data_IF_213872422493
#
_entry.id   IF_213872422493
#
_cell.length_a   1.000
_cell.length_b   1.000
_cell.length_c   1.000
_cell.angle_alpha   90.00
_cell.angle_beta   90.00
_cell.angle_gamma   90.00
#
_symmetry.space_group_name_H-M   'P 1'
#
loop_
_entity.id
_entity.type
_entity.pdbx_description
1 polymer ?
#
# COMPACT_ATOMS: atom_id res chain seq x y z
N UNK A 1 -13.70 18.62 30.41
CA UNK A 1 -13.25 18.60 31.12
C UNK A 1 -11.51 18.14 30.77
N UNK A 2 -11.20 17.15 30.10
CA UNK A 2 -9.91 16.98 29.48
C UNK A 2 -9.36 18.45 28.69
N UNK A 3 -9.88 19.27 28.17
CA UNK A 3 -9.53 19.93 27.45
C UNK A 3 -8.78 21.13 28.41
N UNK A 4 -9.40 21.47 29.36
CA UNK A 4 -9.03 22.32 30.49
C UNK A 4 -7.87 21.94 31.12
N UNK A 5 -7.45 20.80 30.88
CA UNK A 5 -6.72 19.79 31.50
C UNK A 5 -5.42 20.11 30.87
N UNK A 6 -5.17 20.10 29.27
CA UNK A 6 -4.30 20.46 28.18
C UNK A 6 -3.91 21.73 28.02
N UNK A 7 -5.08 22.31 28.19
CA UNK A 7 -4.62 23.95 28.57
C UNK A 7 -3.75 24.10 30.51
N UNK A 8 -3.83 23.97 31.07
CA UNK A 8 -3.10 23.96 32.09
C UNK A 8 -1.64 23.50 31.97
N UNK A 9 -1.66 22.39 31.31
CA UNK A 9 -0.55 21.18 30.83
C UNK A 9 0.61 22.50 29.90
N UNK A 10 -0.06 22.85 28.96
CA UNK A 10 0.31 23.37 27.89
C UNK A 10 1.19 24.75 28.77
N UNK A 11 0.16 25.37 29.50
CA UNK A 11 1.05 26.93 30.37
C UNK A 11 1.89 26.07 31.20
N UNK A 12 1.61 25.10 31.80
CA UNK A 12 2.90 24.69 32.61
C UNK A 12 4.22 23.98 31.93
N UNK A 13 3.87 23.20 30.86
CA UNK A 13 5.23 23.33 30.31
C UNK A 13 6.13 24.43 29.72
N UNK A 14 5.22 25.28 29.11
CA UNK A 14 5.88 26.82 28.78
C UNK A 14 6.62 27.76 29.80
N UNK A 15 5.95 27.06 31.03
CA UNK A 15 6.14 28.00 32.41
C UNK A 15 7.78 27.17 33.21
N UNK A 16 8.06 25.60 32.30
CA UNK A 16 9.31 24.76 32.96
C UNK A 16 8.50 23.86 33.94
N UNK A 17 7.28 23.67 34.39
CA UNK A 17 6.74 23.69 35.75
C UNK A 17 7.80 21.62 36.17
N UNK A 18 7.52 21.07 35.08
CA UNK A 18 7.52 19.84 34.70
C UNK A 18 9.50 20.08 34.71
N UNK A 19 10.13 20.15 35.54
CA UNK A 19 11.86 19.80 35.55
C UNK A 19 12.48 18.30 35.37
N UNK A 20 11.56 17.06 35.85
CA UNK A 20 12.26 16.27 35.56
C UNK A 20 10.92 14.49 35.28
N UNK A 21 11.73 13.50 35.15
CA UNK A 21 10.54 12.24 34.88
C UNK A 21 9.55 12.12 35.88
N UNK A 22 9.69 12.54 36.95
CA UNK A 22 8.65 11.76 38.21
C UNK A 22 7.65 13.09 37.58
N UNK A 23 7.93 14.70 37.59
CA UNK A 23 6.71 15.56 37.81
C UNK A 23 6.40 15.21 36.43
N UNK A 24 6.60 15.30 35.33
CA UNK A 24 6.03 14.60 33.74
C UNK A 24 4.89 13.56 34.41
N UNK A 25 5.42 12.27 35.00
CA UNK A 25 4.99 11.26 35.13
C UNK A 25 3.79 11.34 35.90
N UNK A 26 3.69 11.98 36.99
CA UNK A 26 2.73 12.36 38.33
C UNK A 26 1.89 13.24 37.40
N UNK A 27 2.64 15.05 37.31
CA UNK A 27 1.80 16.02 36.58
C UNK A 27 1.16 16.57 35.57
N UNK A 28 1.93 15.43 34.82
CA UNK A 28 1.19 15.31 32.72
C UNK A 28 0.34 14.12 33.00
N UNK A 29 0.87 12.75 32.89
CA UNK A 29 0.80 11.43 32.52
C UNK A 29 -0.58 11.15 33.17
N UNK A 30 -0.29 10.86 34.32
CA UNK A 30 -1.23 10.45 35.68
C UNK A 30 -3.02 11.34 35.63
N UNK A 31 -2.37 12.62 35.45
CA UNK A 31 -3.14 13.79 35.25
C UNK A 31 -4.20 13.58 33.98
N UNK A 32 -4.04 13.02 33.33
CA UNK A 32 -4.31 13.03 31.53
C UNK A 32 -5.48 11.51 31.46
N UNK A 33 -4.75 10.76 32.20
CA UNK A 33 -5.56 9.32 32.30
C UNK A 33 -6.75 9.60 33.20
N UNK A 34 -6.22 10.31 34.18
CA UNK A 34 -7.77 10.47 35.26
C UNK A 34 -8.77 11.42 34.54
N UNK A 35 -8.42 12.32 33.57
CA UNK A 35 -9.29 12.98 33.01
C UNK A 35 -9.98 12.04 31.26
N UNK A 36 -9.17 11.50 31.41
CA UNK A 36 -9.42 9.89 30.00
C UNK A 36 -10.22 8.99 30.77
N UNK A 37 -10.50 9.32 32.40
CA UNK A 37 -11.44 8.22 32.96
C UNK A 37 -10.53 7.07 33.45
N UNK A 38 -9.68 6.92 33.53
CA UNK A 38 -8.67 5.65 33.94
C UNK A 38 -9.09 5.58 35.07
N UNK A 39 -9.54 4.34 35.95
CA UNK A 39 -9.50 4.52 37.33
C UNK A 39 -8.03 4.09 38.03
N UNK A 40 -7.37 5.71 38.09
CA UNK A 40 -6.16 5.93 38.38
C UNK A 40 -5.69 5.66 39.93
N UNK A 41 -6.70 4.99 40.54
CA UNK A 41 -6.53 4.68 42.33
C UNK A 41 -6.59 3.12 42.04
N UNK A 42 -6.78 2.35 40.91
CA UNK A 42 -7.02 1.32 40.99
C UNK A 42 -5.73 0.25 40.47
N UNK A 43 -4.74 -0.01 40.91
CA UNK A 43 -3.32 -0.34 40.72
C UNK A 43 -3.42 -2.03 39.99
N UNK A 44 -4.66 -2.31 39.84
CA UNK A 44 -4.68 -3.45 38.67
C UNK A 44 -5.28 -2.94 37.57
N UNK A 45 -5.75 -1.52 37.06
CA UNK A 45 -6.21 -1.05 36.27
C UNK A 45 -4.87 0.01 35.44
N UNK A 46 -4.31 0.68 36.45
CA UNK A 46 -3.08 1.11 35.85
C UNK A 46 -2.31 0.92 37.07
N UNK A 47 -1.11 0.62 36.35
CA UNK A 47 -0.05 -0.24 37.12
C UNK A 47 0.98 0.46 37.03
N UNK A 48 1.18 1.15 37.99
CA UNK A 48 2.58 2.01 37.78
C UNK A 48 3.99 1.02 38.05
N UNK A 49 5.16 1.54 37.59
CA UNK A 49 6.26 0.46 37.82
C UNK A 49 6.27 -0.92 37.38
N UNK A 50 5.25 -1.52 36.17
CA UNK A 50 5.13 -2.56 36.08
C UNK A 50 6.23 -3.21 35.37
N UNK A 51 6.53 -4.12 36.58
CA UNK A 51 7.54 -5.01 35.93
C UNK A 51 7.21 -6.73 35.61
N UNK A 52 8.15 -7.14 34.58
CA UNK A 52 7.73 -8.21 34.41
C UNK A 52 9.60 -9.00 33.09
N UNK A 53 10.04 -10.07 33.65
CA UNK A 53 11.02 -10.70 33.12
C UNK A 53 11.89 -9.46 33.48
N UNK A 54 12.56 -9.03 34.95
CA UNK A 54 13.72 -8.46 34.82
C UNK A 54 13.59 -6.57 33.86
N UNK A 55 12.66 -6.13 33.47
CA UNK A 55 12.17 -4.81 32.80
C UNK A 55 11.06 -4.50 33.20
N UNK A 56 11.27 -3.07 33.11
CA UNK A 56 9.83 -1.92 34.11
C UNK A 56 9.84 -0.96 33.40
N UNK A 57 8.29 -0.97 32.85
CA UNK A 57 7.77 0.48 32.16
C UNK A 57 6.81 1.49 33.35
N UNK A 58 7.15 2.66 33.05
CA UNK A 58 6.03 3.34 34.06
C UNK A 58 4.81 3.24 34.64
N UNK A 59 4.32 2.97 33.32
CA UNK A 59 2.93 2.73 33.64
C UNK A 59 2.07 1.02 32.50
N UNK A 60 1.61 0.54 32.97
CA UNK A 60 0.97 -0.55 32.46
C UNK A 60 -0.46 -0.02 32.77
N UNK A 61 -1.43 0.02 31.39
CA UNK A 61 -3.01 0.22 31.69
C UNK A 61 -3.27 -1.54 31.42
N UNK A 62 -4.30 -2.02 32.29
CA UNK A 62 -4.61 -2.75 32.11
C UNK A 62 -6.20 -2.93 31.60
N UNK A 63 -6.77 -3.89 30.74
CA UNK A 63 -8.31 -4.34 30.45
C UNK A 63 -8.29 -5.42 30.17
N UNK A 64 -9.27 -6.68 30.75
CA UNK A 64 -9.56 -6.53 31.87
C UNK A 64 -8.14 -6.28 33.28
N UNK A 65 -8.92 -6.30 33.94
CA UNK A 65 -7.50 -5.97 35.11
C UNK A 65 -6.47 -6.96 35.58
N UNK A 66 -5.43 -6.19 35.71
CA UNK A 66 -4.18 -7.59 35.45
C UNK A 66 -3.41 -7.65 33.95
N UNK A 67 -4.38 -7.66 33.05
CA UNK A 67 -4.03 -7.72 31.96
C UNK A 67 -3.70 -6.41 31.03
N UNK A 68 -2.26 -5.89 30.75
CA UNK A 68 -2.04 -5.27 29.91
C UNK A 68 -2.23 -5.49 28.44
N UNK A 69 -2.89 -4.18 27.91
CA UNK A 69 -3.46 -3.87 26.86
C UNK A 69 -2.76 -2.47 26.54
N UNK A 70 -1.92 -1.55 26.99
CA UNK A 70 -1.11 -0.38 26.92
C UNK A 70 0.14 -0.48 27.82
N UNK A 71 1.14 -0.25 27.25
CA UNK A 71 2.31 0.69 28.08
C UNK A 71 2.76 1.97 27.94
N UNK A 72 3.18 2.61 29.05
CA UNK A 72 3.26 4.08 28.97
C UNK A 72 5.23 3.94 29.55
N UNK A 73 5.71 4.41 28.47
CA UNK A 73 7.23 4.60 29.08
C UNK A 73 7.16 6.48 28.98
N UNK A 74 7.30 7.00 29.90
CA UNK A 74 7.70 8.38 30.24
C UNK A 74 9.10 8.83 30.11
N UNK A 75 9.64 10.30 29.89
CA UNK A 75 11.05 10.77 29.98
C UNK A 75 10.56 12.18 30.49
N UNK A 76 12.07 12.81 30.63
CA UNK A 76 12.05 13.94 30.94
C UNK A 76 11.73 14.80 28.95
N UNK A 77 11.05 16.27 29.49
CA UNK A 77 10.82 17.12 28.14
C UNK A 77 11.84 17.10 27.63
N UNK A 78 11.83 16.74 26.15
CA UNK A 78 12.70 17.15 25.37
C UNK A 78 14.28 15.83 25.31
N UNK A 79 13.66 14.81 26.17
CA UNK A 79 14.71 13.62 25.98
C UNK A 79 13.93 12.52 25.43
N UNK A 80 13.25 12.82 24.40
CA UNK A 80 12.20 11.47 23.95
C UNK A 80 12.92 10.45 22.87
N UNK A 81 14.19 10.89 22.65
CA UNK A 81 14.84 10.16 21.70
C UNK A 81 15.72 9.00 22.14
N UNK A 82 15.50 8.11 21.53
CA UNK A 82 16.12 6.64 21.66
C UNK A 82 15.92 5.58 22.56
N UNK A 83 14.95 6.38 23.16
CA UNK A 83 14.70 5.36 24.10
C UNK A 83 12.98 4.40 23.73
N UNK A 84 12.82 4.35 22.20
CA UNK A 84 11.75 3.60 21.71
C UNK A 84 11.67 2.04 21.68
N UNK A 85 13.17 1.47 21.65
CA UNK A 85 13.48 0.28 21.19
C UNK A 85 13.28 -0.45 22.44
N UNK A 86 13.67 0.01 23.64
CA UNK A 86 13.19 -1.13 25.24
C UNK A 86 11.94 -1.26 25.01
N UNK A 87 11.15 -0.21 25.09
CA UNK A 87 9.70 -0.17 25.26
C UNK A 87 9.28 -0.83 24.16
N UNK A 88 9.12 -0.78 22.80
CA UNK A 88 8.86 -1.85 22.06
C UNK A 88 9.20 -2.86 21.73
N UNK A 89 10.40 -3.29 22.19
CA UNK A 89 10.73 -4.72 21.74
C UNK A 89 9.82 -5.80 23.11
N UNK A 90 9.98 -4.60 24.15
CA UNK A 90 8.93 -5.68 25.49
C UNK A 90 7.74 -5.69 25.54
N UNK A 91 7.10 -4.69 24.48
CA UNK A 91 5.70 -4.56 24.45
C UNK A 91 5.53 -5.65 23.13
N UNK A 92 6.24 -6.10 22.16
CA UNK A 92 5.95 -7.08 21.46
C UNK A 92 6.24 -8.24 21.76
N UNK A 93 7.04 -8.53 22.60
CA UNK A 93 7.44 -9.93 23.00
C UNK A 93 6.20 -10.22 24.09
N UNK A 94 5.40 -9.12 25.04
CA UNK A 94 4.05 -10.19 26.01
C UNK A 94 3.15 -9.80 24.74
N UNK A 95 2.98 -9.22 23.83
CA UNK A 95 2.42 -9.29 22.40
C UNK A 95 1.05 -7.59 23.56
N UNK A 96 1.68 -6.86 24.03
CA UNK A 96 0.84 -5.70 24.46
C UNK A 96 0.29 -4.79 22.94
N UNK A 97 -0.95 -4.77 22.86
CA UNK A 97 -1.40 -4.06 21.61
C UNK A 97 -1.02 -2.85 21.37
N UNK A 98 -0.62 -1.62 22.31
CA UNK A 98 -0.59 -0.60 22.33
C UNK A 98 0.74 -0.07 23.22
N UNK A 99 2.02 0.67 22.39
CA UNK A 99 2.87 1.62 23.16
C UNK A 99 3.18 2.53 22.92
N UNK A 100 3.46 3.48 24.23
CA UNK A 100 2.94 4.94 24.06
C UNK A 100 4.50 5.47 24.70
N UNK A 101 5.17 6.31 23.96
CA UNK A 101 6.47 7.09 24.45
C UNK A 101 5.77 8.40 24.74
N UNK A 102 6.18 8.95 25.88
CA UNK A 102 5.68 10.27 25.93
C UNK A 102 6.59 11.15 27.19
N UNK A 103 7.56 12.48 26.11
CA UNK A 103 7.87 13.36 27.25
C UNK A 103 7.05 14.31 28.40
N UNK A 104 5.94 14.39 27.87
CA UNK A 104 4.53 15.07 28.96
C UNK A 104 4.07 15.69 27.19
N UNK A 105 5.11 16.45 26.55
CA UNK A 105 5.30 17.64 25.16
C UNK A 105 4.68 16.41 24.26
N UNK A 106 5.65 15.25 23.55
CA UNK A 106 5.61 14.49 23.04
C UNK A 106 4.96 13.34 23.12
N UNK A 107 3.86 12.95 22.17
CA UNK A 107 2.96 11.60 22.43
C UNK A 107 3.21 10.59 21.48
N UNK A 108 4.26 9.80 21.31
CA UNK A 108 4.20 8.73 20.32
C UNK A 108 3.78 7.42 20.74
N UNK A 109 2.34 7.62 20.04
CA UNK A 109 1.09 6.21 19.68
C UNK A 109 2.25 5.20 18.61
N UNK A 110 2.31 3.34 19.28
CA UNK A 110 2.83 2.65 18.50
C UNK A 110 2.32 1.37 18.09
N UNK A 111 2.16 0.37 17.57
CA UNK A 111 1.79 -0.52 17.46
C UNK A 111 2.77 -1.86 17.34
N UNK A 112 3.06 -2.59 18.43
CA UNK A 112 3.99 -3.44 18.36
C UNK A 112 4.37 -4.38 17.79
N UNK A 113 2.63 -5.42 17.52
CA UNK A 113 2.74 -6.31 16.49
C UNK A 113 2.71 -6.07 15.25
N UNK A 114 2.71 -4.71 14.68
CA UNK A 114 2.39 -4.68 13.24
C UNK A 114 3.95 -4.64 12.85
N UNK A 115 3.72 -4.49 11.33
CA UNK A 115 4.98 -4.84 10.27
C UNK A 115 5.58 -3.50 10.10
N UNK A 116 7.20 -3.21 9.63
CA UNK A 116 7.36 -2.34 9.14
C UNK A 116 8.90 -2.21 10.45
N UNK A 117 10.02 -1.20 10.59
CA UNK A 117 10.96 -0.78 11.46
C UNK A 117 9.98 -0.04 12.57
N UNK A 118 10.99 0.77 13.55
CA UNK A 118 10.46 1.39 14.72
C UNK A 118 9.16 2.49 14.44
N UNK A 119 10.11 3.24 13.21
CA UNK A 119 9.71 4.38 12.57
C UNK A 119 8.54 4.33 11.96
N UNK A 120 8.35 3.17 11.31
CA UNK A 120 6.94 2.73 10.63
C UNK A 120 6.36 2.21 11.65
N UNK A 121 6.09 1.69 12.47
CA UNK A 121 5.17 0.94 13.20
C UNK A 121 4.31 2.56 14.24
N UNK A 122 5.14 3.27 14.47
CA UNK A 122 4.46 4.64 15.03
C UNK A 122 2.89 5.19 14.01
N UNK A 123 2.00 5.12 14.21
CA UNK A 123 0.93 5.40 14.06
C UNK A 123 0.55 6.94 13.89
N UNK A 124 1.52 7.32 15.23
CA UNK A 124 0.65 8.84 15.79
C UNK A 124 2.05 9.52 16.41
N UNK A 125 1.99 11.13 16.29
CA UNK A 125 3.06 11.79 17.12
C UNK A 125 2.05 12.63 17.25
N UNK A 126 1.49 13.03 18.50
CA UNK A 126 1.04 14.46 19.15
C UNK A 126 2.21 15.06 19.79
N UNK A 127 2.31 16.38 19.01
CA UNK A 127 2.80 17.32 20.29
C UNK A 127 2.13 18.17 21.02
N UNK A 128 1.66 18.21 22.23
CA UNK A 128 0.23 18.64 22.61
C UNK A 128 0.48 20.34 23.09
N UNK A 129 1.68 20.73 23.04
CA UNK A 129 1.95 22.38 22.62
C UNK A 129 2.16 22.98 21.14
N UNK A 130 2.27 22.30 20.45
CA UNK A 130 2.52 22.81 19.20
C UNK A 130 0.65 22.77 18.60
N UNK A 131 0.35 21.39 18.75
CA UNK A 131 -1.01 21.19 18.37
C UNK A 131 -2.47 22.24 19.00
N UNK A 132 -3.45 22.20 18.30
CA UNK A 132 -4.43 22.61 18.49
C UNK A 132 -5.03 22.10 19.71
N UNK A 133 -5.90 22.52 20.82
CA UNK A 133 -6.22 22.00 22.34
C UNK A 133 -7.73 20.95 21.61
N UNK A 134 -9.02 21.38 20.78
CA UNK A 134 -9.32 20.75 20.20
C UNK A 134 -8.84 18.92 19.46
N UNK A 135 -7.89 19.02 18.71
CA UNK A 135 -7.10 18.01 17.93
C UNK A 135 -6.38 17.18 19.22
N UNK A 136 -5.57 18.14 19.99
CA UNK A 136 -4.95 17.07 21.13
C UNK A 136 -6.32 16.42 22.02
N UNK A 137 -7.23 17.06 21.88
CA UNK A 137 -7.99 16.24 22.96
C UNK A 137 -8.75 15.44 21.78
N UNK A 138 -8.69 15.49 21.12
CA UNK A 138 -9.67 14.43 20.03
C UNK A 138 -8.34 13.01 19.76
N UNK A 139 -7.42 13.27 19.53
CA UNK A 139 -6.25 12.15 19.34
C UNK A 139 -5.89 11.60 20.55
N UNK A 140 -6.17 12.13 22.06
CA UNK A 140 -5.90 11.21 23.34
C UNK A 140 -7.13 10.80 23.50
N UNK A 141 -8.39 10.75 23.06
CA UNK A 141 -9.59 10.50 23.49
C UNK A 141 -9.83 9.19 22.97
N UNK A 142 -9.80 9.42 21.49
CA UNK A 142 -9.02 8.00 20.44
C UNK A 142 -8.68 7.01 20.97
N UNK A 143 -7.23 7.43 20.91
CA UNK A 143 -6.07 6.35 21.47
C UNK A 143 -6.05 5.88 22.65
N UNK A 144 -6.68 6.74 23.93
CA UNK A 144 -5.97 6.66 25.27
C UNK A 144 -7.01 6.34 25.88
N UNK A 145 -8.38 7.40 25.48
CA UNK A 145 -9.27 7.27 26.81
C UNK A 145 -10.22 5.59 27.16
N UNK A 146 -10.55 5.46 28.18
CA UNK A 146 -10.96 4.06 29.37
C UNK A 146 -11.44 3.79 28.14
N UNK A 147 -12.78 4.22 27.67
CA UNK A 147 -14.17 3.82 26.98
C UNK A 147 -13.55 3.20 25.78
N UNK A 148 -12.57 3.96 25.06
CA UNK A 148 -12.19 3.65 23.73
C UNK A 148 -10.96 2.47 23.91
N UNK A 149 -10.15 2.58 25.17
CA UNK A 149 -9.17 1.66 24.84
C UNK A 149 -10.29 -0.12 25.74
N UNK A 150 -11.03 0.12 26.86
CA UNK A 150 -11.79 -0.91 27.17
C UNK A 150 -12.67 -1.96 25.98
N UNK A 151 -12.95 -0.95 24.95
CA UNK A 151 -14.14 -1.70 23.98
C UNK A 151 -13.41 -2.05 22.68
N UNK A 152 -11.67 -1.69 22.81
CA UNK A 152 -11.02 -2.27 22.06
C UNK A 152 -11.15 -1.20 20.35
N UNK A 153 -11.99 -0.37 20.10
CA UNK A 153 -12.23 1.34 19.63
C UNK A 153 -10.84 1.64 19.52
N UNK A 154 -9.93 1.59 20.32
CA UNK A 154 -8.37 2.39 20.38
C UNK A 154 -7.56 1.77 19.49
N UNK A 155 -7.70 0.70 19.83
CA UNK A 155 -6.97 -0.34 19.05
C UNK A 155 -6.93 -0.61 17.25
N UNK A 156 -8.28 -0.54 17.11
CA UNK A 156 -8.72 -0.95 15.58
C UNK A 156 -8.88 0.70 15.11
N UNK A 157 -8.96 1.68 15.71
CA UNK A 157 -8.54 3.13 14.96
C UNK A 157 -7.03 3.15 14.90
N UNK A 158 -6.44 2.92 15.72
CA UNK A 158 -4.88 2.91 15.63
C UNK A 158 -4.16 2.06 14.25
N UNK A 159 -4.85 0.69 14.44
CA UNK A 159 -5.00 -0.13 13.05
C UNK A 159 -5.40 0.50 11.95
N UNK A 160 -6.18 0.99 12.06
CA UNK A 160 -6.68 1.40 10.74
C UNK A 160 -5.55 2.49 10.26
N UNK A 161 -5.71 3.90 11.06
CA UNK A 161 -4.75 5.04 10.80
C UNK A 161 -3.35 4.21 10.04
N UNK A 162 -2.94 2.84 10.73
CA UNK A 162 -1.51 2.54 10.31
C UNK A 162 -1.72 2.02 9.48
N UNK A 163 -2.68 1.38 8.67
CA UNK A 163 -2.88 0.78 7.45
C UNK A 163 -2.87 1.58 6.35
N UNK A 164 -3.61 2.82 6.57
CA UNK A 164 -3.14 4.06 5.82
C UNK A 164 -1.97 4.56 5.48
N UNK A 165 -1.58 4.65 6.58
CA UNK A 165 0.18 5.05 6.42
C UNK A 165 0.74 3.97 5.90
N UNK A 166 0.83 3.19 6.00
CA UNK A 166 1.54 2.06 5.28
C UNK A 166 1.14 1.61 3.75
N UNK A 167 -0.06 1.81 3.80
CA UNK A 167 -0.11 1.96 2.17
C UNK A 167 0.08 2.88 1.29
N UNK A 168 0.25 4.35 1.81
CA UNK A 168 0.85 5.83 1.28
C UNK A 168 2.23 5.28 1.22
N UNK A 169 3.04 4.73 2.26
CA UNK A 169 4.49 4.63 1.98
C UNK A 169 4.53 3.60 0.82
N UNK A 170 3.69 2.42 1.09
CA UNK A 170 4.11 1.17 0.24
C UNK A 170 3.91 1.90 -1.74
N UNK A 171 3.25 2.49 -1.41
CA UNK A 171 2.62 3.45 -3.15
C UNK A 171 3.71 4.67 -3.54
N UNK A 172 4.33 5.00 -1.92
CA UNK A 172 5.71 5.97 -2.98
C UNK A 172 6.68 4.99 -3.11
N UNK A 173 6.81 3.97 -2.26
CA UNK A 173 8.19 3.17 -2.27
C UNK A 173 7.95 2.34 -3.96
N UNK A 174 7.12 2.08 -4.28
CA UNK A 174 6.55 1.26 -5.25
C UNK A 174 6.77 2.78 -6.59
N UNK A 175 6.79 3.06 -6.18
CA UNK A 175 6.88 4.20 -7.95
C UNK A 175 7.42 4.88 -8.68
N UNK A 176 9.23 4.63 -7.69
CA UNK A 176 10.19 4.41 -8.72
C UNK A 176 11.06 3.27 -9.26
N UNK A 177 10.05 2.03 -8.64
CA UNK A 177 10.17 0.67 -9.53
C UNK A 177 9.50 0.62 -10.30
N UNK A 178 7.95 1.51 -10.10
CA UNK A 178 6.81 1.13 -11.32
C UNK A 178 6.99 1.95 -12.34
N UNK A 179 7.79 3.62 -12.30
CA UNK A 179 8.64 4.25 -13.28
C UNK A 179 9.48 4.18 -14.01
N UNK A 180 10.37 2.89 -13.21
CA UNK A 180 11.47 2.27 -14.01
C UNK A 180 11.20 1.24 -14.85
N UNK A 181 10.21 0.48 -14.52
CA UNK A 181 9.64 -0.89 -15.20
C UNK A 181 9.07 -0.12 -16.38
N UNK A 182 7.92 1.11 -16.24
CA UNK A 182 7.42 1.78 -17.34
C UNK A 182 8.13 2.35 -18.61
N UNK A 183 9.59 2.33 -18.22
CA UNK A 183 10.75 3.05 -18.90
C UNK A 183 11.32 1.68 -19.66
N UNK A 184 11.58 1.06 -18.86
CA UNK A 184 12.24 -0.37 -19.49
C UNK A 184 11.73 -1.10 -20.47
N UNK A 185 10.70 -0.94 -20.12
CA UNK A 185 9.19 -1.80 -21.02
C UNK A 185 8.66 -0.98 -22.17
N UNK A 186 9.13 -0.09 -22.59
CA UNK A 186 8.91 1.01 -23.48
C UNK A 186 7.36 1.69 -23.47
N UNK A 187 6.50 1.50 -22.60
CA UNK A 187 5.35 1.55 -21.87
C UNK A 187 4.48 2.20 -23.74
N UNK A 188 3.80 1.88 -24.46
CA UNK A 188 3.06 2.73 -25.46
C UNK A 188 2.87 4.03 -25.04
N UNK A 189 2.16 3.93 -23.73
CA UNK A 189 0.84 4.64 -23.60
C UNK A 189 1.62 5.68 -22.81
N UNK A 190 3.11 5.98 -22.25
CA UNK A 190 3.81 6.81 -21.53
C UNK A 190 4.47 7.30 -22.71
N UNK A 191 4.68 6.66 -23.51
CA UNK A 191 5.85 7.27 -24.82
C UNK A 191 4.69 8.26 -25.52
N UNK A 192 3.32 7.57 -26.23
CA UNK A 192 2.81 8.36 -26.94
C UNK A 192 2.34 9.72 -26.51
N UNK A 193 1.73 9.55 -24.93
CA UNK A 193 1.67 10.85 -24.07
C UNK A 193 2.22 11.92 -23.96
N UNK A 194 3.79 11.50 -23.61
CA UNK A 194 5.06 12.39 -23.74
C UNK A 194 5.27 13.16 -25.69
N UNK A 195 5.26 12.29 -26.33
CA UNK A 195 5.41 12.43 -27.87
C UNK A 195 3.83 13.77 -28.71
N UNK A 196 2.80 13.23 -27.75
CA UNK A 196 1.73 14.39 -27.73
C UNK A 196 2.07 15.56 -27.14
N UNK A 197 2.67 15.78 -25.76
CA UNK A 197 2.57 16.61 -25.00
C UNK A 197 4.28 17.69 -25.87
N UNK A 198 5.20 16.95 -26.53
CA UNK A 198 5.84 17.77 -26.81
C UNK A 198 5.22 18.34 -28.44
N UNK A 199 4.66 17.37 -29.42
CA UNK A 199 3.62 17.77 -30.13
C UNK A 199 2.98 19.08 -29.88
N UNK A 200 2.33 19.45 -28.55
CA UNK A 200 1.62 20.28 -28.45
C UNK A 200 2.63 21.32 -27.87
N UNK A 201 3.79 21.35 -27.43
CA UNK A 201 5.06 22.45 -27.37
C UNK A 201 5.29 23.10 -28.67
N UNK A 202 5.84 22.60 -29.46
CA UNK A 202 6.43 22.65 -30.54
C UNK A 202 5.82 23.00 -32.00
N UNK A 203 4.95 22.38 -32.23
CA UNK A 203 3.99 21.39 -33.41
C UNK A 203 4.83 20.45 -34.01
N UNK A 204 5.67 19.38 -33.85
CA UNK A 204 6.32 18.63 -34.30
C UNK A 204 6.00 17.41 -33.16
N UNK A 205 5.49 15.83 -33.71
CA UNK A 205 5.55 14.84 -32.92
C UNK A 205 6.85 14.28 -33.18
N UNK A 206 7.20 13.88 -31.71
CA UNK A 206 8.47 12.69 -32.21
C UNK A 206 8.06 11.41 -32.35
N UNK A 207 9.21 10.40 -32.61
CA UNK A 207 8.82 9.40 -32.78
C UNK A 207 9.12 8.67 -31.58
N UNK A 208 8.55 7.25 -31.67
CA UNK A 208 8.46 6.95 -29.93
C UNK A 208 10.01 6.13 -29.90
N UNK A 209 10.70 5.98 -30.96
CA UNK A 209 12.17 5.43 -30.48
C UNK A 209 12.95 6.92 -29.85
N UNK A 210 13.02 8.05 -30.32
CA UNK A 210 13.35 9.08 -29.88
C UNK A 210 13.07 8.99 -28.41
N UNK A 211 11.59 9.30 -27.93
CA UNK A 211 11.13 9.45 -26.97
C UNK A 211 11.42 7.84 -26.20
N UNK A 212 11.35 7.08 -26.21
CA UNK A 212 11.84 5.67 -25.38
C UNK A 212 13.77 5.99 -24.77
N UNK A 213 14.26 6.43 -25.97
CA UNK A 213 15.62 6.73 -25.62
C UNK A 213 16.28 7.87 -25.29
N UNK A 214 15.33 8.91 -24.89
CA UNK A 214 15.15 10.60 -23.93
C UNK A 214 14.82 9.88 -22.93
N UNK A 215 13.66 8.89 -22.70
CA UNK A 215 13.51 8.27 -20.96
C UNK A 215 14.40 7.89 -20.56
N UNK A 216 15.03 6.55 -21.31
CA UNK A 216 16.01 5.54 -20.85
C UNK A 216 17.10 6.48 -20.14
N UNK A 217 17.73 7.51 -20.97
CA UNK A 217 19.20 8.44 -21.06
C UNK A 217 18.64 9.20 -19.86
N UNK A 218 17.17 9.99 -19.58
CA UNK A 218 16.90 10.87 -18.23
C UNK A 218 16.96 9.77 -16.80
N UNK A 219 16.35 8.29 -17.04
CA UNK A 219 16.39 7.33 -15.92
C UNK A 219 17.65 6.84 -15.60
N UNK A 220 18.76 6.40 -16.33
CA UNK A 220 19.83 6.09 -16.29
C UNK A 220 20.69 7.41 -15.54
N UNK A 221 20.82 8.42 -15.96
CA UNK A 221 21.27 9.53 -15.21
C UNK A 221 20.85 10.16 -13.60
N UNK A 222 19.77 9.74 -13.60
CA UNK A 222 19.10 9.63 -12.60
C UNK A 222 19.67 8.32 -11.00
N UNK A 223 20.14 7.51 -11.56
CA UNK A 223 20.75 6.19 -10.87
C UNK A 223 22.08 6.08 -10.34
N UNK A 224 22.63 7.59 -10.98
CA UNK A 224 24.10 7.46 -10.50
C UNK A 224 24.37 8.00 -9.35
N UNK A 225 23.47 8.53 -8.24
CA UNK A 225 23.92 9.36 -7.24
C UNK A 225 23.45 8.44 -6.02
N UNK A 226 24.11 7.59 -6.26
CA UNK A 226 23.83 6.24 -4.82
C UNK A 226 25.55 5.92 -5.26
N UNK A 227 26.46 6.64 -4.34
CA UNK A 227 28.04 5.98 -4.66
C UNK A 227 28.12 5.17 -3.55
N UNK A 228 28.44 3.94 -3.96
CA UNK A 228 28.35 2.82 -2.86
C UNK A 228 30.01 3.49 -2.00
N UNK A 229 28.97 2.96 -0.64
CA UNK A 229 29.71 3.52 0.43
C UNK A 229 29.94 2.01 1.46
N UNK A 230 30.89 1.47 0.87
CA UNK A 230 30.82 0.35 2.45
C UNK A 230 30.19 -0.87 2.52
N UNK A 231 30.82 -1.57 2.16
CA UNK A 231 30.44 -3.13 2.51
C UNK A 231 30.58 -3.91 4.32
N UNK A 232 29.65 -3.82 5.17
CA UNK A 232 29.92 -4.42 6.49
C UNK A 232 29.91 -5.31 6.25
N UNK A 233 31.41 -6.21 7.10
CA UNK A 233 31.85 -7.15 7.28
C UNK A 233 31.27 -8.22 7.28
N UNK A 234 31.44 -9.03 6.92
CA UNK A 234 31.00 -10.60 7.14
C UNK A 234 30.92 -11.30 8.44
N UNK A 235 29.97 -11.14 9.47
CA UNK A 235 30.17 -12.20 10.25
C UNK A 235 30.03 -13.64 10.05
N UNK A 236 30.75 -14.61 9.92
CA UNK A 236 30.95 -15.44 9.71
C UNK A 236 30.12 -16.53 10.99
N UNK A 237 29.00 -17.30 10.70
CA UNK A 237 28.61 -18.12 11.35
C UNK A 237 28.80 -19.70 11.88
N UNK A 238 29.28 -20.13 12.70
CA UNK A 238 29.65 -21.55 12.35
C UNK A 238 28.60 -22.54 12.11
N UNK A 239 29.37 -23.97 11.56
CA UNK A 239 28.63 -25.00 11.15
C UNK A 239 28.07 -25.71 11.43
N UNK A 240 26.55 -25.79 11.10
CA UNK A 240 25.72 -27.01 11.90
C UNK A 240 25.12 -28.26 10.81
N UNK A 241 25.19 -29.38 11.11
CA UNK A 241 25.35 -30.54 9.92
C UNK A 241 23.78 -30.62 9.36
N UNK A 242 23.73 -31.78 8.53
CA UNK A 242 22.63 -31.99 7.61
C UNK A 242 21.69 -32.33 8.19
N UNK A 243 20.01 -32.04 8.50
CA UNK A 243 18.80 -32.75 9.09
C UNK A 243 18.02 -32.95 7.95
N UNK A 244 17.55 -33.90 7.55
CA UNK A 244 16.83 -34.49 6.93
C UNK A 244 15.86 -33.99 6.10
N UNK A 245 15.47 -33.96 4.72
CA UNK A 245 14.39 -33.07 4.07
C UNK A 245 12.68 -34.26 4.05
N UNK A 246 12.18 -33.92 4.75
CA UNK A 246 11.03 -34.80 4.84
C UNK A 246 9.86 -33.60 4.16
N UNK A 247 9.06 -33.91 3.01
CA UNK A 247 7.94 -33.45 2.11
C UNK A 247 7.23 -32.64 2.50
N UNK A 248 7.18 -31.15 3.13
CA UNK A 248 5.95 -30.73 3.83
C UNK A 248 4.83 -30.92 2.41
N UNK A 249 3.48 -30.66 2.81
CA UNK A 249 1.87 -30.89 2.31
C UNK A 249 2.08 -29.45 1.18
N UNK A 250 1.44 -29.88 0.31
CA UNK A 250 1.09 -28.43 -0.61
C UNK A 250 0.22 -27.61 0.40
N UNK A 251 0.35 -26.00 -0.17
CA UNK A 251 -0.64 -25.26 0.83
C UNK A 251 -1.51 -24.94 -0.23
N UNK A 252 -2.80 -25.16 0.12
CA UNK A 252 -3.72 -25.15 -0.73
C UNK A 252 -3.60 -23.49 -1.25
N UNK A 253 -4.21 -22.91 -2.42
CA UNK A 253 -4.27 -21.51 -2.43
C UNK A 253 -5.73 -21.24 -2.46
N UNK A 254 -6.31 -20.36 -1.47
CA UNK A 254 -7.76 -20.22 -1.38
C UNK A 254 -7.80 -19.15 -2.60
N UNK A 255 -8.92 -19.92 -3.25
CA UNK A 255 -9.36 -19.43 -5.06
C UNK A 255 -9.68 -17.72 -4.82
N UNK A 256 -8.92 -16.99 -5.20
CA UNK A 256 -9.76 -15.62 -5.68
C UNK A 256 -11.38 -16.02 -5.91
N UNK A 257 -11.82 -15.40 -5.71
CA UNK A 257 -13.70 -15.55 -5.84
C UNK A 257 -14.21 -15.34 -7.57
N UNK A 258 -13.65 -14.62 -8.31
CA UNK A 258 -13.82 -15.44 -9.51
C UNK A 258 -12.71 -15.36 -10.49
N UNK A 259 -12.71 -16.43 -11.36
CA UNK A 259 -11.92 -17.28 -11.99
C UNK A 259 -11.24 -16.45 -13.16
N UNK A 260 -10.44 -16.38 -13.84
CA UNK A 260 -9.99 -15.50 -15.14
C UNK A 260 -11.02 -15.98 -15.88
N UNK A 261 -11.49 -15.18 -17.03
CA UNK A 261 -12.56 -15.62 -18.14
C UNK A 261 -13.15 -14.17 -18.48
N UNK A 262 -14.44 -14.26 -19.20
CA UNK A 262 -15.46 -13.64 -19.74
C UNK A 262 -17.04 -13.97 -19.98
N UNK A 263 -17.86 -13.61 -19.29
CA UNK A 263 -19.25 -13.89 -19.35
C UNK A 263 -19.77 -13.47 -20.92
N UNK A 264 -20.52 -14.02 -21.62
CA UNK A 264 -21.34 -13.70 -22.72
C UNK A 264 -22.73 -13.88 -22.62
N UNK A 265 -24.13 -13.50 -22.63
CA UNK A 265 -25.23 -13.33 -22.27
C UNK A 265 -25.94 -14.50 -21.25
N UNK A 266 -24.71 -14.62 -20.03
CA UNK A 266 -24.60 -15.00 -18.95
C UNK A 266 -24.27 -16.39 -19.12
N UNK A 267 -23.87 -16.52 -19.82
CA UNK A 267 -22.59 -18.04 -20.07
C UNK A 267 -21.00 -17.47 -19.61
N UNK A 268 -20.63 -18.40 -18.33
CA UNK A 268 -19.39 -17.87 -18.55
C UNK A 268 -18.33 -18.84 -19.17
N UNK A 269 -16.87 -18.09 -19.74
CA UNK A 269 -15.97 -18.68 -20.35
C UNK A 269 -14.70 -18.52 -19.56
N UNK A 270 -14.06 -19.98 -19.02
CA UNK A 270 -12.78 -20.02 -18.38
C UNK A 270 -11.90 -19.70 -19.32
N UNK A 271 -10.89 -18.86 -18.56
CA UNK A 271 -9.47 -18.92 -19.65
C UNK A 271 -8.39 -18.86 -18.67
N UNK A 272 -7.15 -19.16 -19.38
CA UNK A 272 -6.10 -18.97 -18.32
C UNK A 272 -5.45 -17.71 -18.28
N UNK A 273 -5.24 -16.56 -19.01
CA UNK A 273 -4.76 -15.46 -18.83
C UNK A 273 -5.29 -14.26 -19.92
N UNK A 274 -5.42 -12.96 -19.73
CA UNK A 274 -5.89 -12.31 -20.48
C UNK A 274 -6.01 -12.38 -22.36
N UNK A 275 -4.73 -12.80 -22.88
CA UNK A 275 -4.53 -12.94 -23.64
C UNK A 275 -5.31 -14.34 -24.35
N UNK A 276 -5.91 -15.16 -23.75
CA UNK A 276 -7.28 -16.15 -23.90
C UNK A 276 -7.91 -15.66 -23.88
N UNK A 277 -8.22 -14.63 -23.04
CA UNK A 277 -9.75 -13.70 -22.68
C UNK A 277 -9.91 -12.97 -23.62
N UNK A 278 -8.71 -12.18 -24.66
CA UNK A 278 -9.58 -11.32 -25.69
C UNK A 278 -9.41 -12.01 -27.22
N UNK A 279 -9.01 -13.02 -27.05
CA UNK A 279 -9.08 -14.22 -28.18
C UNK A 279 -10.19 -14.64 -28.30
N UNK A 280 -10.45 -15.41 -26.93
CA UNK A 280 -12.37 -16.02 -26.72
C UNK A 280 -12.97 -14.85 -26.89
N UNK A 281 -13.24 -13.60 -26.34
CA UNK A 281 -14.19 -12.63 -26.81
C UNK A 281 -14.39 -12.93 -28.51
N UNK A 282 -13.52 -12.37 -28.97
CA UNK A 282 -13.40 -12.19 -30.36
C UNK A 282 -14.38 -13.75 -31.13
N UNK A 283 -13.73 -14.38 -31.01
CA UNK A 283 -14.00 -15.73 -31.42
C UNK A 283 -15.35 -16.23 -31.25
N UNK A 284 -15.87 -15.91 -30.21
CA UNK A 284 -17.22 -15.94 -29.23
C UNK A 284 -18.14 -15.02 -29.72
N UNK A 285 -17.87 -13.25 -30.04
CA UNK A 285 -18.66 -12.41 -31.10
C UNK A 285 -19.06 -13.18 -32.66
N UNK A 286 -17.26 -13.43 -33.34
CA UNK A 286 -17.21 -14.19 -34.82
C UNK A 286 -18.41 -15.03 -34.95
N UNK A 287 -18.73 -15.94 -34.07
CA UNK A 287 -19.75 -16.99 -33.75
C UNK A 287 -21.06 -16.33 -33.90
N UNK A 288 -20.97 -15.26 -33.63
CA UNK A 288 -22.63 -14.60 -33.04
C UNK A 288 -23.01 -14.09 -34.07
N UNK A 289 -22.27 -13.36 -34.48
CA UNK A 289 -22.33 -12.71 -35.72
C UNK A 289 -21.15 -12.70 -36.56
N UNK A 290 -21.22 -13.46 -37.99
CA UNK A 290 -20.27 -13.43 -39.14
C UNK A 290 -19.68 -12.15 -39.27
N UNK A 291 -20.43 -11.22 -39.74
CA UNK A 291 -20.02 -9.94 -39.87
C UNK A 291 -19.54 -8.86 -39.32
N UNK A 292 -19.27 -9.40 -37.74
CA UNK A 292 -18.84 -8.37 -36.67
C UNK A 292 -17.33 -8.33 -37.08
N UNK A 293 -16.48 -9.36 -37.14
CA UNK A 293 -14.89 -9.02 -37.37
C UNK A 293 -14.61 -8.37 -38.59
N UNK A 294 -15.67 -8.07 -39.51
CA UNK A 294 -15.43 -6.84 -40.83
C UNK A 294 -15.81 -5.36 -40.33
N UNK A 295 -16.85 -5.80 -39.48
CA UNK A 295 -17.14 -3.96 -39.05
C UNK A 295 -16.65 -3.59 -37.87
N UNK A 296 -15.87 -4.74 -37.23
CA UNK A 296 -14.99 -3.86 -35.68
C UNK A 296 -13.00 -3.64 -36.70
N UNK A 297 -12.94 -4.57 -37.56
CA UNK A 297 -11.91 -4.15 -38.66
C UNK A 297 -12.16 -2.89 -39.39
N UNK A 298 -13.22 -2.89 -39.60
CA UNK A 298 -13.59 -1.35 -40.62
C UNK A 298 -14.07 0.02 -39.63
N UNK A 299 -13.24 -0.50 -38.16
CA UNK A 299 -13.47 0.95 -37.92
C UNK A 299 -12.08 2.14 -38.22
N UNK A 300 -12.56 3.29 -38.15
CA UNK A 300 -12.03 4.72 -38.60
C UNK A 300 -10.71 4.80 -37.47
N UNK A 301 -11.00 4.20 -36.10
CA UNK A 301 -9.82 4.06 -34.91
C UNK A 301 -10.02 3.04 -34.15
N UNK A 302 -8.99 2.29 -34.25
CA UNK A 302 -8.93 0.71 -32.91
C UNK A 302 -7.90 1.55 -32.26
N UNK A 303 -6.49 1.49 -32.30
CA UNK A 303 -5.60 2.28 -31.28
C UNK A 303 -5.11 3.17 -32.13
N UNK A 304 -3.99 4.48 -31.80
CA UNK A 304 -3.46 5.53 -32.73
C UNK A 304 -2.97 5.11 -33.99
N UNK A 305 -2.22 3.68 -33.75
CA UNK A 305 -1.70 3.37 -35.23
C UNK A 305 -1.24 1.99 -35.36
N UNK A 306 -1.92 0.97 -34.52
CA UNK A 306 -1.74 0.04 -34.18
C UNK A 306 -3.29 -0.75 -34.38
N UNK A 307 -3.92 -1.76 -35.48
CA UNK A 307 -5.01 -2.37 -35.11
C UNK A 307 -5.25 -3.54 -34.53
N UNK A 308 -6.22 -3.48 -33.41
CA UNK A 308 -6.19 -5.16 -32.69
C UNK A 308 -6.91 -5.92 -33.81
N UNK A 309 -7.40 -6.24 -34.73
CA UNK A 309 -8.26 -7.13 -35.83
C UNK A 309 -7.46 -6.99 -37.44
N UNK A 310 -6.98 -7.42 -37.71
CA UNK A 310 -6.50 -7.44 -39.44
C UNK A 310 -6.66 -9.28 -40.14
N UNK A 311 -6.14 -8.27 -41.64
CA UNK A 311 -6.09 -9.84 -42.06
C UNK A 311 -4.94 -10.41 -42.21
N UNK A 312 -3.32 -9.79 -41.80
CA UNK A 312 -2.16 -9.98 -41.75
C UNK A 312 -1.78 -10.00 -40.54
N UNK A 313 -0.63 -10.12 -39.54
CA UNK A 313 -0.09 -9.69 -38.47
C UNK A 313 1.03 -8.40 -39.15
N UNK A 314 1.47 -8.16 -40.25
CA UNK A 314 1.76 -6.75 -40.43
C UNK A 314 1.09 -5.54 -40.89
N UNK A 315 -0.53 -5.92 -40.83
CA UNK A 315 -1.84 -4.61 -40.84
C UNK A 315 -1.94 -4.40 -38.99
N UNK A 316 -1.64 -5.43 -37.94
CA UNK A 316 -1.79 -5.01 -37.31
C UNK A 316 -0.73 -4.38 -36.07
N UNK A 317 0.48 -4.22 -37.14
CA UNK A 317 1.63 -3.98 -36.45
C UNK A 317 2.63 -3.00 -37.31
N UNK A 318 1.33 -1.70 -38.23
CA UNK A 318 2.46 -1.16 -39.12
C UNK A 318 3.46 -0.45 -38.62
N UNK A 319 4.45 -1.14 -39.19
CA UNK A 319 5.83 0.13 -38.99
C UNK A 319 6.79 -0.94 -38.16
N UNK A 320 6.22 -1.44 -37.27
CA UNK A 320 6.81 -2.96 -36.29
C UNK A 320 7.32 -4.16 -36.94
N UNK A 321 7.92 -4.34 -37.69
CA UNK A 321 8.03 -6.04 -38.17
C UNK A 321 8.23 -6.98 -37.34
N UNK A 322 9.19 -6.61 -35.58
CA UNK A 322 9.51 -7.66 -34.85
C UNK A 322 7.84 -7.76 -34.10
N UNK A 323 7.40 -6.77 -33.72
CA UNK A 323 6.24 -7.48 -33.28
C UNK A 323 5.08 -7.97 -33.62
N UNK A 324 4.85 -8.06 -35.37
CA UNK A 324 4.33 -8.41 -36.16
C UNK A 324 4.72 -10.05 -36.48
N UNK A 325 5.58 -10.34 -35.66
CA UNK A 325 6.13 -11.55 -35.90
C UNK A 325 5.99 -12.42 -34.90
N UNK A 326 5.58 -11.99 -33.37
CA UNK A 326 5.45 -12.86 -32.33
C UNK A 326 4.33 -12.27 -31.71
N UNK A 327 3.56 -11.68 -31.58
CA UNK A 327 2.53 -10.88 -30.91
C UNK A 327 1.37 -10.40 -31.59
N UNK A 328 0.91 -11.73 -32.10
CA UNK A 328 -0.64 -12.09 -32.60
C UNK A 328 -0.94 -13.59 -31.90
N UNK A 329 -2.49 -13.52 -32.03
CA UNK A 329 -3.30 -14.93 -32.43
C UNK A 329 -4.08 -15.07 -33.88
N UNK A 330 -4.02 -16.20 -34.17
CA UNK A 330 -4.63 -16.47 -35.20
C UNK A 330 -6.21 -17.09 -34.99
N UNK A 331 -7.32 -15.96 -35.67
CA UNK A 331 -8.80 -16.74 -35.02
C UNK A 331 -8.96 -17.93 -36.04
N UNK A 332 -9.83 -18.62 -35.69
CA UNK A 332 -10.49 -19.64 -37.26
C UNK A 332 -10.86 -19.07 -37.98
N UNK A 333 -11.55 -17.80 -38.09
CA UNK A 333 -12.00 -17.45 -39.46
C UNK A 333 -10.79 -17.00 -40.06
N UNK A 334 -9.63 -16.96 -39.83
CA UNK A 334 -8.33 -16.35 -40.73
C UNK A 334 -7.88 -14.92 -40.13
N UNK A 335 -9.00 -14.28 -39.57
CA UNK A 335 -8.13 -12.87 -39.17
C UNK A 335 -7.12 -13.15 -37.79
N UNK A 336 -6.05 -12.04 -37.85
CA UNK A 336 -5.07 -11.84 -36.37
C UNK A 336 -5.65 -10.65 -35.45
N UNK A 337 -5.70 -11.47 -34.20
CA UNK A 337 -5.69 -10.43 -33.13
C UNK A 337 -4.45 -9.95 -32.64
N UNK A 338 -4.28 -8.79 -32.02
CA UNK A 338 -2.92 -8.57 -31.65
C UNK A 338 -2.49 -9.09 -30.18
N UNK A 339 -1.82 -9.54 -29.61
CA UNK A 339 -1.77 -9.46 -28.33
C UNK A 339 -0.87 -9.51 -27.46
N UNK A 340 0.24 -8.30 -27.96
CA UNK A 340 1.39 -7.45 -27.38
C UNK A 340 0.40 -5.99 -26.82
N UNK A 341 -0.85 -6.62 -25.39
CA UNK A 341 -1.57 -5.62 -24.95
C UNK A 341 -1.77 -5.89 -23.83
N UNK A 342 -1.81 -4.61 -22.79
CA UNK A 342 -1.87 -4.73 -21.13
C UNK A 342 -3.72 -5.31 -21.09
N UNK A 343 -3.57 -5.56 -19.57
CA UNK A 343 -4.97 -6.27 -18.63
C UNK A 343 -5.71 -4.77 -19.02
N UNK A 344 -5.64 -3.41 -18.38
CA UNK A 344 -6.27 -2.24 -19.13
C UNK A 344 -6.55 -1.74 -20.38
N UNK A 345 -6.17 -2.34 -21.15
CA UNK A 345 -5.85 -1.95 -23.00
C UNK A 345 -7.30 -3.35 -23.04
N UNK A 346 -7.12 -4.76 -22.40
CA UNK A 346 -8.26 -5.83 -22.88
C UNK A 346 -9.27 -5.71 -22.84
N UNK A 347 -9.70 -4.75 -21.39
CA UNK A 347 -10.81 -4.38 -20.85
C UNK A 347 -11.50 -3.35 -21.87
N UNK A 348 -10.72 -2.04 -22.34
CA UNK A 348 -11.26 -1.38 -23.64
C UNK A 348 -11.39 -2.06 -24.79
N UNK A 349 -10.49 -3.03 -25.14
CA UNK A 349 -10.58 -3.59 -26.38
C UNK A 349 -12.05 -4.38 -26.47
N UNK A 350 -12.42 -4.67 -25.01
CA UNK A 350 -13.56 -5.38 -24.46
C UNK A 350 -14.82 -4.78 -24.84
N UNK A 351 -14.74 -3.37 -24.41
CA UNK A 351 -15.69 -2.67 -24.35
C UNK A 351 -16.07 -2.31 -25.90
N UNK A 352 -15.05 -2.30 -26.96
CA UNK A 352 -15.40 -1.35 -28.36
C UNK A 352 -15.74 -2.53 -28.99
N UNK A 353 -15.36 -4.22 -28.51
CA UNK A 353 -15.86 -5.27 -29.27
C UNK A 353 -17.31 -5.09 -29.26
N UNK A 354 -17.84 -4.43 -27.71
CA UNK A 354 -19.53 -5.04 -27.46
C UNK A 354 -20.29 -3.48 -28.17
N UNK A 355 -19.45 -2.61 -28.48
CA UNK A 355 -19.90 -1.57 -29.18
C UNK A 355 -20.53 -1.67 -30.54
N UNK A 356 -19.24 -2.71 -30.92
CA UNK A 356 -19.55 -2.97 -32.73
C UNK A 356 -20.51 -4.12 -32.42
N UNK A 357 -20.79 -5.25 -31.58
CA UNK A 357 -21.43 -6.46 -31.33
C UNK A 357 -22.98 -5.83 -30.74
N UNK A 358 -23.39 -4.50 -30.68
CA UNK A 358 -24.64 -4.16 -30.28
C UNK A 358 -24.66 -4.92 -28.46
N UNK A 359 -23.91 -5.31 -28.02
CA UNK A 359 -24.02 -5.59 -26.49
C UNK A 359 -23.61 -4.12 -25.33
N UNK A 360 -23.96 -4.68 -24.12
CA UNK A 360 -23.90 -3.44 -23.60
C UNK A 360 -22.64 -4.17 -22.32
N UNK A 361 -21.51 -3.55 -22.68
CA UNK A 361 -20.76 -3.97 -21.54
C UNK A 361 -21.03 -3.82 -20.04
N UNK A 362 -20.80 -4.53 -19.25
CA UNK A 362 -20.84 -5.10 -17.91
C UNK A 362 -21.97 -5.79 -17.37
N UNK A 363 -22.99 -5.86 -18.75
CA UNK A 363 -23.96 -6.80 -18.45
C UNK A 363 -23.89 -7.74 -19.46
N UNK A 364 -24.00 -7.62 -20.75
CA UNK A 364 -23.93 -8.78 -21.65
C UNK A 364 -22.79 -9.28 -21.83
N UNK A 365 -21.71 -8.14 -22.03
CA UNK A 365 -20.71 -9.16 -21.87
C UNK A 365 -19.43 -8.73 -20.68
N UNK A 366 -18.99 -9.68 -19.64
CA UNK A 366 -18.01 -8.91 -18.76
C UNK A 366 -17.01 -9.86 -19.39
N UNK A 367 -15.50 -8.91 -18.63
CA UNK A 367 -14.19 -9.90 -18.65
C UNK A 367 -13.97 -9.74 -17.29
N UNK A 368 -13.15 -10.59 -17.05
CA UNK A 368 -11.70 -10.71 -15.99
C UNK A 368 -10.70 -11.49 -16.02
N UNK A 369 -9.68 -10.40 -16.36
CA UNK A 369 -8.37 -10.60 -16.45
C UNK A 369 -7.38 -10.96 -15.60
N UNK A 370 -7.73 -10.96 -14.79
CA UNK A 370 -7.23 -11.42 -12.72
C UNK A 370 -6.03 -10.46 -12.69
N UNK A 371 -5.57 -10.54 -11.40
CA UNK A 371 -4.76 -9.41 -10.80
C UNK A 371 -3.64 -9.66 -11.47
#
# INVERSE_FOLDING_TARGET
MLQKHIEDIQSGIKAGRYGNEASVSQGIVLRLLQALGWPTYDTQVVCPEYSLEGRRVDYALCHPASKPIAFIEVKQIGQSAGAERQLFEYAFHIGVPLAILTDGQEWNFFLPAEQGDYTERRVYKLDIVEREISESVARLDRYLSYAQVSSGQAIAAAREDYKNISRNRQMFSSLPEAWSKLVSEEDDLLLELLADKVESLCGFKPDLDTVAKFLREKVSLNSGGIQERERPIQFTKPAAAPASIEPRPQRQTIASEHPVGFTLEGKFHPCRNGREVLVGVFEALSVRDASFLERFASRPKHGRTRRYLARSPAELYPGRPDLAAEHFSKLKSGWFVGTNVSRAQIERIAEMACEVARLRFGRELTVNVGE
#
